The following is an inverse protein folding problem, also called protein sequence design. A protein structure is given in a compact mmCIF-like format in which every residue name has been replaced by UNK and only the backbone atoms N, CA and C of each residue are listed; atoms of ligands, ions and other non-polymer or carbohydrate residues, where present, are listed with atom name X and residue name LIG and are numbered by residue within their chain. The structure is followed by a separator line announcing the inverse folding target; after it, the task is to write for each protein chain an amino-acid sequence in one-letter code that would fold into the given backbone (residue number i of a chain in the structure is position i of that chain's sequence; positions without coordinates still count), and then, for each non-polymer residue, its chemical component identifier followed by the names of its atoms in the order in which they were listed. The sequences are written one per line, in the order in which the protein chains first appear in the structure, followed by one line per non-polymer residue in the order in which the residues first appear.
data_IF_697660862878
#
_entry.id   IF_697660862878
#
_cell.length_a   1.000
_cell.length_b   1.000
_cell.length_c   1.000
_cell.angle_alpha   90.00
_cell.angle_beta   90.00
_cell.angle_gamma   90.00
#
_symmetry.space_group_name_H-M   'P 1'
#
loop_
_entity.id
_entity.type
_entity.pdbx_description
1 polymer ?
#
# COMPACT_ATOMS: atom_id res chain seq x y z
N UNK A 1 -13.06 27.16 13.11
CA UNK A 1 -12.68 26.88 14.70
C UNK A 1 -14.08 25.22 14.57
N UNK A 2 -13.23 25.04 15.71
CA UNK A 2 -14.07 23.35 16.16
C UNK A 2 -14.54 23.30 17.42
N UNK A 3 -15.63 22.91 17.99
CA UNK A 3 -15.83 23.10 19.78
C UNK A 3 -16.44 21.65 20.42
N UNK A 4 -15.87 21.29 21.24
CA UNK A 4 -16.31 20.13 21.54
C UNK A 4 -16.90 20.06 22.77
N UNK A 5 -18.03 19.80 22.79
CA UNK A 5 -19.16 19.56 24.01
C UNK A 5 -18.78 18.26 25.05
N UNK A 6 -18.64 18.82 26.27
CA UNK A 6 -18.62 17.50 26.73
C UNK A 6 -20.25 16.94 27.63
N UNK A 7 -20.36 15.82 28.23
CA UNK A 7 -21.78 14.69 28.21
C UNK A 7 -22.69 16.02 29.36
N UNK A 8 -21.54 16.85 30.28
CA UNK A 8 -21.87 17.67 31.65
C UNK A 8 -21.85 19.47 30.84
N UNK A 9 -21.69 19.05 29.80
CA UNK A 9 -22.25 20.45 28.98
C UNK A 9 -20.82 20.93 28.97
N UNK A 10 -19.57 20.94 29.31
CA UNK A 10 -18.27 21.73 29.76
C UNK A 10 -17.60 21.91 27.92
N UNK A 11 -17.68 23.55 27.21
CA UNK A 11 -17.27 23.50 26.48
C UNK A 11 -15.18 24.26 26.13
N UNK A 12 -15.45 23.37 24.91
CA UNK A 12 -13.78 23.97 24.45
C UNK A 12 -14.02 24.18 23.28
N UNK A 13 -13.08 25.19 22.86
CA UNK A 13 -13.15 25.17 21.54
C UNK A 13 -11.80 25.66 20.82
N UNK A 14 -11.15 25.40 19.85
CA UNK A 14 -10.49 25.80 19.11
C UNK A 14 -9.97 26.30 17.63
N UNK A 15 -9.40 27.58 17.49
CA UNK A 15 -9.73 28.11 16.32
C UNK A 15 -8.26 28.48 15.38
N UNK A 16 -8.64 27.97 14.04
CA UNK A 16 -7.07 28.48 13.34
C UNK A 16 -7.28 29.07 11.90
N UNK A 17 -6.35 30.05 11.50
CA UNK A 17 -7.00 30.97 10.54
C UNK A 17 -5.52 30.25 9.56
N UNK A 18 -5.30 30.20 8.53
CA UNK A 18 -4.32 30.01 7.52
C UNK A 18 -4.92 30.91 6.01
N UNK A 19 -3.55 31.31 5.28
CA UNK A 19 -4.01 31.46 3.96
C UNK A 19 -4.24 29.95 2.91
N UNK A 20 -5.25 30.57 2.16
CA UNK A 20 -5.21 29.38 1.31
C UNK A 20 -5.23 29.73 0.08
N UNK A 21 -4.34 29.30 -0.93
CA UNK A 21 -4.47 29.06 -2.12
C UNK A 21 -5.64 28.76 -2.72
N UNK A 22 -6.33 30.13 -3.15
CA UNK A 22 -7.80 29.86 -3.78
C UNK A 22 -7.96 28.90 -5.29
N UNK A 23 -8.45 27.70 -5.54
CA UNK A 23 -9.07 27.19 -6.73
C UNK A 23 -8.68 25.38 -6.64
N UNK A 24 -9.47 24.19 -6.85
CA UNK A 24 -9.02 23.35 -7.25
C UNK A 24 -8.20 22.52 -5.90
N UNK A 25 -7.55 21.12 -6.72
CA UNK A 25 -7.45 20.43 -5.68
C UNK A 25 -6.64 20.74 -4.58
N UNK A 26 -5.35 21.46 -4.67
CA UNK A 26 -4.58 22.37 -3.29
C UNK A 26 -5.77 22.91 -2.39
N UNK A 27 -6.48 23.61 -2.76
CA UNK A 27 -7.63 24.64 -1.57
C UNK A 27 -7.87 23.02 -1.07
N UNK A 28 -8.62 21.90 -1.92
CA UNK A 28 -9.14 21.09 -0.70
C UNK A 28 -8.43 20.54 0.27
N UNK A 29 -7.30 20.24 -0.24
CA UNK A 29 -5.96 19.47 0.57
C UNK A 29 -5.69 20.68 1.76
N UNK A 30 -5.60 21.74 1.79
CA UNK A 30 -5.07 22.68 2.72
C UNK A 30 -6.26 22.53 3.60
N UNK A 31 -7.76 22.91 2.95
CA UNK A 31 -8.88 22.97 4.11
C UNK A 31 -8.90 21.63 4.89
N UNK A 32 -8.95 20.69 3.83
CA UNK A 32 -9.12 19.40 5.29
C UNK A 32 -7.17 19.03 6.16
N UNK A 33 -6.22 20.06 5.71
CA UNK A 33 -5.11 20.17 6.87
C UNK A 33 -5.29 20.94 8.01
N UNK A 34 -5.99 22.04 7.48
CA UNK A 34 -6.51 23.11 8.45
C UNK A 34 -7.53 22.57 9.54
N UNK A 35 -8.28 21.84 8.93
CA UNK A 35 -9.35 21.19 9.73
C UNK A 35 -8.90 20.30 11.07
N UNK A 36 -8.29 18.68 10.26
CA UNK A 36 -7.76 18.18 10.89
C UNK A 36 -6.64 18.75 12.39
N UNK A 37 -6.08 19.98 11.67
CA UNK A 37 -4.89 20.44 12.75
C UNK A 37 -5.55 20.89 13.61
N UNK A 38 -6.99 21.27 13.39
CA UNK A 38 -7.59 22.35 14.33
C UNK A 38 -8.24 21.25 15.27
N UNK A 39 -8.83 20.57 14.98
CA UNK A 39 -9.15 19.23 15.83
C UNK A 39 -8.15 18.49 16.58
N UNK A 40 -7.04 18.00 16.33
CA UNK A 40 -5.96 17.82 16.52
C UNK A 40 -5.93 18.90 17.79
N UNK A 41 -5.25 19.94 17.66
CA UNK A 41 -4.88 20.87 18.50
C UNK A 41 -6.07 20.76 20.16
N UNK A 42 -7.30 20.68 19.88
CA UNK A 42 -8.45 20.61 20.46
C UNK A 42 -8.43 19.33 21.41
N UNK A 43 -8.25 18.28 20.47
CA UNK A 43 -8.69 17.06 21.43
C UNK A 43 -7.34 16.77 22.33
N UNK A 44 -5.70 17.29 21.62
CA UNK A 44 -4.42 17.14 22.43
C UNK A 44 -4.51 17.87 23.49
N UNK A 45 -5.15 19.24 23.92
CA UNK A 45 -5.44 20.03 24.82
C UNK A 45 -6.26 19.36 25.76
N UNK A 46 -7.96 18.88 25.52
CA UNK A 46 -8.38 17.81 25.96
C UNK A 46 -8.65 16.75 26.67
N UNK A 47 -7.62 16.26 25.94
CA UNK A 47 -7.47 14.74 26.56
C UNK A 47 -5.66 15.12 27.25
N UNK A 48 -5.08 15.18 27.12
CA UNK A 48 -3.74 15.11 27.88
C UNK A 48 -3.07 14.51 27.05
N UNK A 49 -3.28 13.87 25.58
CA UNK A 49 -2.61 12.86 25.33
C UNK A 49 -1.63 14.10 23.88
N UNK A 50 -0.52 13.25 23.60
CA UNK A 50 0.06 13.25 22.09
C UNK A 50 0.25 12.26 21.49
N UNK A 51 -0.03 11.89 20.41
CA UNK A 51 0.17 10.90 19.38
C UNK A 51 1.43 10.91 18.66
N UNK A 52 2.55 10.08 18.72
CA UNK A 52 3.56 10.36 18.40
C UNK A 52 3.77 10.58 16.73
N UNK A 53 2.48 10.33 16.24
CA UNK A 53 2.35 10.72 15.06
C UNK A 53 1.52 12.41 14.67
N UNK A 54 1.47 12.77 15.68
CA UNK A 54 0.67 13.92 15.59
C UNK A 54 -0.72 14.16 15.18
N UNK A 55 -0.78 15.32 14.51
CA UNK A 55 -1.65 15.19 13.45
C UNK A 55 -2.06 14.78 12.05
N UNK A 56 -0.82 13.95 11.98
CA UNK A 56 -0.65 13.52 10.92
C UNK A 56 -1.88 11.97 10.80
N UNK A 57 -2.73 12.23 9.98
CA UNK A 57 -3.61 10.81 9.54
C UNK A 57 -4.19 10.92 8.20
N UNK A 58 -4.10 9.45 7.51
CA UNK A 58 -4.18 8.71 6.53
C UNK A 58 -3.43 9.57 5.07
N UNK A 59 -2.33 9.71 5.33
CA UNK A 59 -1.51 10.09 4.44
C UNK A 59 0.20 8.93 4.74
N UNK A 60 0.63 8.77 3.88
CA UNK A 60 2.16 7.60 3.91
C UNK A 60 3.11 9.01 4.22
N UNK A 61 3.95 8.73 5.65
CA UNK A 61 4.54 9.64 5.71
C UNK A 61 5.79 10.16 5.19
N UNK A 62 6.38 9.19 4.37
CA UNK A 62 7.58 9.27 3.36
C UNK A 62 6.78 9.32 2.20
N UNK A 63 6.27 9.52 1.82
CA UNK A 63 5.56 10.34 0.49
C UNK A 63 5.34 11.75 1.00
N UNK A 64 4.82 12.21 2.08
CA UNK A 64 4.70 13.57 2.42
C UNK A 64 6.28 14.44 2.58
N UNK A 65 7.37 13.34 2.90
CA UNK A 65 8.40 13.85 3.03
C UNK A 65 9.35 14.09 2.03
N UNK A 66 9.25 13.28 0.82
CA UNK A 66 10.13 13.49 -0.90
C UNK A 66 9.10 14.32 -1.03
N UNK A 67 7.70 14.51 -1.14
CA UNK A 67 7.11 16.02 -1.44
C UNK A 67 7.55 17.12 -1.18
N UNK A 68 8.07 17.06 0.00
CA UNK A 68 8.52 18.45 0.84
C UNK A 68 10.20 18.39 -0.09
N UNK A 69 11.00 17.35 -0.48
CA UNK A 69 11.98 17.12 -0.81
C UNK A 69 12.16 18.17 -2.30
N UNK A 70 11.31 17.48 -2.92
CA UNK A 70 10.98 17.81 -4.34
C UNK A 70 10.10 19.26 -4.67
N UNK A 71 10.22 19.99 -3.73
CA UNK A 71 9.98 21.67 -3.04
C UNK A 71 11.21 22.26 -3.06
N UNK A 72 12.13 21.39 -3.30
CA UNK A 72 13.43 22.00 -2.62
C UNK A 72 14.09 22.41 -1.70
N UNK A 73 12.90 21.95 -0.88
CA UNK A 73 13.36 21.87 1.00
C UNK A 73 14.16 20.99 1.47
N UNK A 74 15.63 21.55 2.25
CA UNK A 74 16.08 20.38 3.17
C UNK A 74 15.69 19.73 3.84
N UNK A 75 16.89 18.92 3.96
CA UNK A 75 15.68 17.63 5.10
C UNK A 75 15.57 18.46 6.54
N UNK A 76 16.55 19.85 6.66
CA UNK A 76 16.40 20.18 8.07
C UNK A 76 14.78 20.93 7.79
N UNK A 77 14.17 21.63 7.02
CA UNK A 77 13.31 22.27 6.94
C UNK A 77 12.08 21.48 6.69
N UNK A 78 12.41 19.96 6.40
CA UNK A 78 11.48 18.99 6.26
C UNK A 78 11.11 19.00 7.27
N UNK A 79 12.08 18.47 8.95
CA UNK A 79 12.61 17.95 9.68
C UNK A 79 11.37 19.13 10.94
N UNK A 80 11.69 20.48 10.24
CA UNK A 80 11.08 21.45 11.14
C UNK A 80 9.57 21.83 11.09
N UNK A 81 9.11 21.99 9.56
CA UNK A 81 7.82 21.48 8.94
C UNK A 81 7.07 20.37 9.30
N UNK A 82 7.75 18.95 9.84
CA UNK A 82 7.21 17.55 10.69
C UNK A 82 6.73 18.47 12.19
N UNK A 83 7.58 18.69 12.67
CA UNK A 83 7.54 19.10 14.03
C UNK A 83 6.31 20.41 14.55
N UNK A 84 6.64 21.04 13.53
CA UNK A 84 5.84 22.58 13.68
C UNK A 84 4.33 22.34 13.29
N UNK A 85 4.59 21.68 11.88
CA UNK A 85 2.92 22.17 11.15
C UNK A 85 2.16 20.70 12.14
N UNK A 86 2.90 19.41 11.92
CA UNK A 86 2.44 18.40 12.16
C UNK A 86 2.27 17.87 13.37
N UNK A 87 2.66 18.29 14.61
CA UNK A 87 3.42 18.43 15.56
C UNK A 87 4.10 17.07 15.83
N UNK A 88 4.55 15.84 15.03
CA UNK A 88 5.17 14.86 14.99
C UNK A 88 6.10 14.53 16.65
N UNK A 89 6.12 13.58 16.98
CA UNK A 89 7.44 13.06 17.89
C UNK A 89 8.81 13.22 17.02
N UNK A 90 10.31 13.69 17.93
CA UNK A 90 11.15 13.52 17.40
C UNK A 90 11.61 12.16 16.69
N UNK A 91 11.18 11.06 17.44
CA UNK A 91 11.48 10.22 17.23
C UNK A 91 10.88 9.61 16.18
N UNK A 92 9.50 9.97 15.86
CA UNK A 92 9.14 9.53 14.56
C UNK A 92 9.73 10.62 12.94
N UNK A 93 10.05 11.75 13.50
CA UNK A 93 11.13 12.28 12.35
C UNK A 93 12.08 11.84 12.51
N UNK A 94 12.95 11.29 13.22
CA UNK A 94 14.24 10.50 12.93
C UNK A 94 13.90 9.08 11.76
N UNK A 95 13.15 8.73 12.50
CA UNK A 95 12.45 6.96 11.77
C UNK A 95 12.74 7.59 10.00
N UNK A 96 11.62 8.71 10.11
CA UNK A 96 11.38 9.06 8.72
C UNK A 96 12.86 9.37 7.87
N UNK A 97 13.35 10.55 8.41
CA UNK A 97 14.85 10.50 7.50
C UNK A 97 15.42 9.02 7.76
N UNK A 98 15.89 8.08 8.67
CA UNK A 98 16.58 6.92 8.64
C UNK A 98 15.81 5.93 7.32
N UNK A 99 14.38 6.03 6.93
CA UNK A 99 13.60 5.08 6.37
C UNK A 99 14.04 6.22 4.37
N UNK A 100 14.03 7.27 4.60
CA UNK A 100 14.45 7.56 3.42
C UNK A 100 15.75 7.87 3.17
N UNK A 101 16.97 7.60 3.81
CA UNK A 101 18.21 7.88 3.88
C UNK A 101 18.24 5.82 3.51
N UNK A 102 17.76 4.96 4.11
CA UNK A 102 17.85 3.85 3.29
C UNK A 102 17.15 3.28 1.70
N UNK A 103 16.23 4.60 1.47
CA UNK A 103 15.42 4.58 0.09
C UNK A 103 16.04 4.90 -0.92
N UNK A 104 17.28 5.68 -0.31
CA UNK A 104 18.31 6.38 -1.23
C UNK A 104 18.48 5.63 -2.57
N UNK A 105 18.49 5.69 -3.98
CA UNK A 105 18.72 5.00 -4.88
C UNK A 105 17.70 3.96 -5.11
N UNK A 106 16.85 3.53 -3.96
CA UNK A 106 16.18 2.54 -4.34
C UNK A 106 14.49 3.09 -5.54
N UNK A 107 14.36 4.21 -5.09
CA UNK A 107 12.92 4.93 -5.41
C UNK A 107 13.67 5.62 -6.62
N UNK A 108 12.62 5.10 -8.05
CA UNK A 108 13.41 5.64 -8.98
C UNK A 108 11.83 6.82 -9.41
N UNK A 109 12.69 8.05 -9.62
CA UNK A 109 11.17 9.14 -10.48
C UNK A 109 12.24 9.77 -11.36
N UNK A 110 12.72 8.97 -11.98
CA UNK A 110 13.00 9.28 -13.49
C UNK A 110 11.76 9.52 -14.55
N UNK A 111 11.65 10.73 -15.07
CA UNK A 111 10.63 10.84 -16.03
C UNK A 111 9.85 9.93 -16.65
N UNK A 112 10.29 8.83 -17.10
CA UNK A 112 9.74 7.30 -18.27
C UNK A 112 10.11 6.39 -17.28
N UNK A 113 10.12 6.38 -16.17
CA UNK A 113 9.52 4.80 -15.70
C UNK A 113 8.49 4.85 -14.75
N UNK A 114 7.64 3.61 -14.95
CA UNK A 114 6.49 3.27 -13.93
C UNK A 114 7.14 1.65 -13.65
N UNK A 115 5.54 1.20 -12.70
CA UNK A 115 5.35 0.12 -12.08
C UNK A 115 4.29 0.01 -12.30
N UNK A 116 4.19 -2.09 -12.75
CA UNK A 116 3.10 -2.65 -13.18
C UNK A 116 2.39 -3.26 -11.81
N UNK A 117 1.23 -3.03 -11.72
CA UNK A 117 0.08 -3.81 -10.72
C UNK A 117 -0.51 -4.28 -11.21
N UNK A 118 -0.22 -5.78 -10.94
CA UNK A 118 -1.79 -6.82 -11.63
C UNK A 118 -2.26 -7.32 -10.52
N UNK A 119 -4.05 -6.92 -10.31
CA UNK A 119 -4.69 -7.52 -8.79
C UNK A 119 -5.08 -8.70 -9.54
N UNK A 120 -5.44 -9.95 -8.56
CA UNK A 120 -6.20 -10.71 -8.85
C UNK A 120 -7.20 -10.90 -7.46
N UNK A 121 -8.58 -10.56 -7.88
CA UNK A 121 -9.19 -10.65 -6.70
C UNK A 121 -9.65 -11.98 -6.52
N UNK A 122 -9.40 -12.60 -6.27
CA UNK A 122 -9.67 -14.24 -5.69
C UNK A 122 -9.27 -14.36 -4.94
N UNK A 123 -9.99 -15.41 -3.64
CA UNK A 123 -9.21 -15.60 -2.41
C UNK A 123 -10.07 -17.17 -2.10
N UNK A 124 -9.27 -18.00 -1.20
CA UNK A 124 -10.21 -19.45 -1.40
C UNK A 124 -10.73 -19.03 -0.16
N UNK A 125 -11.13 -18.34 1.22
CA UNK A 125 -11.88 -17.94 2.07
C UNK A 125 -12.01 -16.19 2.38
N UNK A 126 -12.90 -15.75 2.73
CA UNK A 126 -12.53 -14.08 3.02
C UNK A 126 -12.32 -14.15 4.48
N UNK A 127 -11.42 -13.54 5.05
CA UNK A 127 -10.56 -13.10 5.94
C UNK A 127 -11.18 -12.07 6.79
N UNK A 128 -11.65 -12.28 8.07
CA UNK A 128 -12.32 -11.27 9.23
C UNK A 128 -12.36 -9.50 9.26
N UNK A 129 -10.74 -9.57 9.05
CA UNK A 129 -10.53 -8.13 8.98
C UNK A 129 -10.02 -7.39 7.51
N UNK A 130 -10.64 -8.42 6.48
CA UNK A 130 -10.15 -7.77 5.04
C UNK A 130 -10.72 -6.72 4.43
N UNK A 131 -10.25 -5.47 4.23
CA UNK A 131 -10.73 -4.63 3.75
C UNK A 131 -10.56 -4.51 1.70
N UNK A 132 -9.90 -5.43 1.51
CA UNK A 132 -9.92 -5.29 -0.17
C UNK A 132 -10.71 -5.42 -0.90
N UNK A 133 -10.82 -5.19 -2.42
CA UNK A 133 -12.22 -5.43 -3.14
C UNK A 133 -11.77 -7.05 -4.10
N UNK A 134 -11.66 -8.50 -2.86
CA UNK A 134 -11.35 -9.37 -3.47
C UNK A 134 -12.83 -10.27 -2.69
N UNK A 135 -13.27 -11.44 -3.25
CA UNK A 135 -14.14 -12.34 -3.22
C UNK A 135 -13.42 -13.49 -3.13
N UNK A 136 -14.10 -14.59 -2.51
CA UNK A 136 -14.43 -16.21 -2.65
C UNK A 136 -13.74 -16.27 -4.36
N UNK A 137 -13.43 -17.25 -4.31
CA UNK A 137 -12.75 -18.25 -5.71
C UNK A 137 -14.11 -19.33 -5.63
N UNK A 138 -14.40 -19.62 -4.83
CA UNK A 138 -15.84 -20.26 -5.08
C UNK A 138 -15.64 -21.74 -5.92
N UNK A 139 -16.36 -22.06 -6.83
CA UNK A 139 -16.00 -23.16 -7.69
C UNK A 139 -14.93 -22.54 -9.27
N UNK A 140 -15.03 -21.41 -9.16
CA UNK A 140 -13.77 -20.92 -9.76
C UNK A 140 -14.70 -20.60 -11.32
N UNK A 141 -15.58 -20.49 -11.45
CA UNK A 141 -16.40 -19.89 -12.65
C UNK A 141 -15.90 -18.93 -13.04
N UNK A 142 -15.82 -17.85 -12.26
CA UNK A 142 -15.11 -16.41 -12.91
C UNK A 142 -14.09 -16.23 -13.20
N UNK A 143 -12.99 -17.43 -12.98
CA UNK A 143 -11.29 -17.27 -13.07
C UNK A 143 -11.00 -16.99 -14.45
N UNK A 144 -11.66 -17.67 -15.07
CA UNK A 144 -11.55 -17.75 -16.83
C UNK A 144 -12.25 -16.46 -17.50
N UNK A 145 -13.32 -16.12 -17.55
CA UNK A 145 -13.76 -14.76 -17.70
C UNK A 145 -12.80 -13.86 -17.44
N UNK A 146 -12.49 -13.49 -16.08
CA UNK A 146 -11.40 -12.74 -15.53
C UNK A 146 -9.87 -12.49 -16.15
N UNK A 147 -9.27 -13.59 -16.77
CA UNK A 147 -7.71 -13.90 -16.74
C UNK A 147 -8.12 -13.17 -18.47
N UNK A 148 -9.00 -13.78 -19.50
CA UNK A 148 -9.40 -13.55 -20.68
C UNK A 148 -9.53 -11.94 -20.63
N UNK A 149 -10.07 -11.37 -19.73
CA UNK A 149 -10.28 -9.65 -19.77
C UNK A 149 -8.89 -9.36 -19.48
N UNK A 150 -8.19 -10.01 -18.07
CA UNK A 150 -7.33 -9.10 -17.76
C UNK A 150 -5.81 -9.16 -18.66
N UNK A 151 -5.59 -10.79 -19.77
CA UNK A 151 -4.69 -10.08 -20.18
C UNK A 151 -4.85 -9.19 -21.55
N UNK A 152 -6.32 -8.73 -22.22
CA UNK A 152 -6.31 -7.95 -22.91
C UNK A 152 -6.10 -6.61 -22.24
N UNK A 153 -5.97 -6.24 -20.89
CA UNK A 153 -5.59 -5.34 -20.46
C UNK A 153 -4.55 -5.11 -20.06
N UNK A 154 -3.61 -5.90 -19.98
CA UNK A 154 -1.96 -6.54 -20.33
C UNK A 154 -1.77 -5.92 -21.39
N UNK A 155 -1.98 -6.22 -22.58
CA UNK A 155 -2.11 -5.96 -23.55
C UNK A 155 -2.21 -4.32 -23.89
N UNK A 156 -2.97 -4.16 -24.07
CA UNK A 156 -3.57 -2.75 -23.85
C UNK A 156 -2.55 -1.48 -22.88
N UNK A 157 -1.95 -1.51 -22.12
CA UNK A 157 -1.17 -1.51 -21.43
C UNK A 157 0.26 -1.26 -21.67
N UNK A 158 0.67 -2.20 -22.10
CA UNK A 158 1.88 -2.78 -22.94
C UNK A 158 2.17 -1.85 -23.72
N UNK A 159 1.14 -1.60 -24.83
CA UNK A 159 0.96 -0.44 -25.60
C UNK A 159 0.64 0.58 -25.73
N UNK A 160 -0.20 1.24 -24.53
CA UNK A 160 0.63 2.76 -24.07
C UNK A 160 1.69 2.96 -23.42
N UNK A 161 2.39 2.11 -22.70
CA UNK A 161 3.80 1.93 -21.87
C UNK A 161 4.61 2.41 -23.29
N UNK A 162 4.43 1.38 -24.13
CA UNK A 162 5.32 1.66 -25.56
C UNK A 162 5.29 2.82 -26.27
N UNK A 163 4.26 3.39 -26.31
CA UNK A 163 3.29 4.59 -26.77
C UNK A 163 3.61 6.17 -26.11
N UNK A 164 4.01 5.39 -25.24
CA UNK A 164 4.54 6.57 -24.23
C UNK A 164 5.99 7.05 -23.74
N UNK A 165 6.59 5.88 -24.36
CA UNK A 165 8.43 5.64 -24.26
C UNK A 165 8.04 5.15 -22.62
N UNK A 166 7.49 4.37 -21.88
CA UNK A 166 7.94 4.39 -20.41
C UNK A 166 9.06 3.04 -20.63
N UNK A 167 9.16 3.15 -19.41
CA UNK A 167 9.96 1.76 -18.75
C UNK A 167 9.51 1.20 -18.07
N UNK A 168 8.86 -0.35 -17.67
CA UNK A 168 8.22 -0.96 -16.80
C UNK A 168 9.08 -0.99 -15.64
N UNK A 169 9.79 -0.96 -14.79
CA UNK A 169 10.82 -1.15 -13.79
C UNK A 169 10.84 -2.64 -12.94
N UNK A 170 9.12 -1.86 -12.45
CA UNK A 170 9.32 -3.08 -11.30
C UNK A 170 7.92 -3.64 -11.58
N UNK A 171 7.50 -4.88 -11.17
CA UNK A 171 6.19 -6.03 -11.46
C UNK A 171 5.27 -6.60 -10.07
N UNK A 172 4.26 -6.27 -9.54
CA UNK A 172 4.04 -6.47 -8.59
C UNK A 172 2.34 -7.64 -8.72
N UNK A 173 2.31 -8.76 -8.45
CA UNK A 173 0.75 -9.39 -8.64
C UNK A 173 0.81 -9.37 -7.35
N UNK A 174 -0.48 -8.91 -7.36
CA UNK A 174 -1.17 -9.05 -5.53
C UNK A 174 -2.74 -9.35 -5.98
N UNK A 175 -3.15 -8.47 -4.78
CA UNK A 175 -4.55 -8.51 -4.44
C UNK A 175 -5.25 -9.29 -3.41
N UNK A 176 -6.07 -9.96 -3.56
CA UNK A 176 -6.74 -11.03 -3.18
C UNK A 176 -5.67 -12.31 -2.51
N UNK A 177 -5.07 -12.71 -3.44
CA UNK A 177 -4.83 -14.21 -3.28
C UNK A 177 -4.22 -14.82 -4.98
N UNK A 178 -2.90 -13.97 -5.33
CA UNK A 178 -2.79 -14.62 -6.97
C UNK A 178 -2.57 -16.40 -6.71
N UNK A 179 -1.78 -16.56 -5.72
CA UNK A 179 -1.45 -18.05 -5.49
C UNK A 179 -2.77 -19.19 -5.51
N UNK A 180 -3.79 -18.11 -5.34
CA UNK A 180 -5.31 -19.00 -5.11
C UNK A 180 -5.54 -19.91 -6.96
N UNK A 181 -4.92 -19.02 -8.07
CA UNK A 181 -4.91 -19.56 -9.43
C UNK A 181 -4.21 -21.11 -9.24
N UNK A 182 -4.84 -21.87 -10.30
CA UNK A 182 -4.30 -22.92 -10.46
C UNK A 182 -2.78 -22.90 -10.61
N UNK A 183 -2.02 -23.66 -10.94
CA UNK A 183 -0.60 -23.35 -11.67
C UNK A 183 -0.57 -23.74 -12.89
N UNK A 184 -1.21 -23.72 -13.60
CA UNK A 184 -1.21 -23.44 -15.31
C UNK A 184 -2.08 -22.03 -15.38
N UNK A 185 -3.00 -21.77 -14.40
CA UNK A 185 -3.52 -20.02 -14.87
C UNK A 185 -2.38 -19.09 -14.69
N UNK A 186 -1.57 -19.13 -13.54
CA UNK A 186 -0.63 -18.30 -13.05
C UNK A 186 0.75 -18.85 -13.91
N UNK A 187 1.24 -19.70 -14.36
CA UNK A 187 2.13 -19.95 -14.84
C UNK A 187 1.65 -19.24 -16.64
N UNK A 188 0.51 -19.19 -16.89
CA UNK A 188 -0.02 -18.39 -18.55
C UNK A 188 -0.36 -16.61 -17.58
N UNK A 189 -0.34 -16.32 -17.08
CA UNK A 189 -0.28 -14.57 -16.34
C UNK A 189 1.13 -14.51 -16.44
N UNK A 190 2.03 -15.50 -16.19
CA UNK A 190 3.24 -15.20 -15.71
C UNK A 190 3.94 -14.81 -17.26
N UNK A 191 3.56 -15.66 -18.10
CA UNK A 191 3.97 -15.96 -19.71
C UNK A 191 3.38 -14.86 -20.35
N UNK A 192 2.20 -14.42 -20.06
CA UNK A 192 1.73 -13.30 -20.72
C UNK A 192 2.49 -11.89 -20.39
N UNK A 193 2.54 -11.85 -18.72
CA UNK A 193 3.40 -10.51 -18.28
C UNK A 193 4.80 -10.55 -19.36
N UNK A 194 5.36 -11.45 -19.16
CA UNK A 194 6.57 -11.61 -19.53
C UNK A 194 7.10 -11.02 -20.93
N UNK A 195 6.05 -12.01 -21.82
CA UNK A 195 5.98 -11.70 -23.36
C UNK A 195 5.84 -10.04 -23.39
N UNK A 196 4.85 -9.48 -22.69
CA UNK A 196 4.81 -8.06 -23.05
C UNK A 196 5.44 -7.09 -22.13
N UNK A 197 6.10 -7.07 -21.57
CA UNK A 197 6.90 -6.23 -20.68
C UNK A 197 7.91 -7.01 -20.53
N UNK A 198 8.47 -8.08 -20.70
CA UNK A 198 10.05 -8.30 -20.52
C UNK A 198 10.42 -8.75 -18.97
N UNK A 199 12.01 -8.70 -19.23
CA UNK A 199 12.54 -8.75 -17.12
C UNK A 199 12.20 -7.53 -16.93
N UNK A 200 11.71 -7.58 -15.51
CA UNK A 200 11.77 -6.41 -14.56
C UNK A 200 12.81 -6.32 -13.61
N UNK A 201 13.35 -5.43 -13.38
CA UNK A 201 14.90 -5.56 -12.00
C UNK A 201 14.15 -5.60 -10.83
N UNK A 202 12.75 -6.07 -10.67
CA UNK A 202 12.14 -6.31 -9.31
C UNK A 202 10.68 -7.16 -9.92
N UNK A 203 10.37 -7.80 -9.48
CA UNK A 203 8.93 -8.81 -10.31
C UNK A 203 8.41 -9.82 -9.11
N UNK A 204 7.24 -8.98 -8.22
CA UNK A 204 7.04 -9.74 -6.99
C UNK A 204 5.83 -10.69 -7.10
N UNK A 205 5.33 -11.98 -6.54
CA UNK A 205 4.43 -12.64 -6.25
C UNK A 205 3.81 -12.60 -5.24
N UNK A 206 2.80 -12.22 -4.59
CA UNK A 206 2.29 -12.18 -3.56
C UNK A 206 1.55 -14.03 -3.67
N UNK A 207 2.08 -14.69 -2.72
CA UNK A 207 1.68 -16.16 -2.77
C UNK A 207 1.73 -15.98 -0.98
N UNK A 208 0.27 -15.17 -0.64
CA UNK A 208 0.08 -14.87 0.78
C UNK A 208 -0.82 -15.51 1.30
N UNK A 209 -1.03 -16.81 0.98
CA UNK A 209 -1.75 -18.18 1.98
C UNK A 209 -0.59 -19.19 1.83
N UNK A 210 -0.27 -19.90 2.33
CA UNK A 210 0.13 -20.85 2.87
C UNK A 210 -0.27 -22.32 2.50
N UNK A 211 -1.88 -22.38 2.32
CA UNK A 211 -2.51 -23.30 2.13
C UNK A 211 -2.86 -23.77 0.18
N UNK A 212 -2.43 -22.24 -0.21
CA UNK A 212 -2.52 -22.41 -1.89
C UNK A 212 -1.23 -22.75 -2.48
N UNK A 213 -0.25 -22.92 -1.78
CA UNK A 213 0.85 -23.49 -2.37
C UNK A 213 1.35 -24.78 -2.03
N UNK A 214 2.30 -25.05 -3.40
CA UNK A 214 2.60 -26.58 -3.20
C UNK A 214 4.07 -26.24 -3.96
N UNK A 215 4.91 -27.68 -3.73
CA UNK A 215 6.37 -27.75 -4.60
C UNK A 215 6.22 -27.15 -5.61
N UNK A 216 5.05 -27.91 -6.97
CA UNK A 216 4.90 -27.61 -8.21
C UNK A 216 4.80 -25.97 -8.63
N UNK A 217 3.79 -25.68 -7.78
CA UNK A 217 3.56 -24.05 -8.12
C UNK A 217 5.09 -22.92 -7.85
N UNK A 218 5.50 -23.90 -6.86
CA UNK A 218 6.62 -22.91 -6.15
C UNK A 218 7.79 -23.31 -7.61
N UNK A 219 8.14 -24.24 -7.72
CA UNK A 219 9.07 -24.70 -8.90
C UNK A 219 8.32 -23.80 -10.20
N UNK A 220 7.56 -23.60 -10.81
CA UNK A 220 6.61 -23.12 -11.74
C UNK A 220 6.83 -21.48 -11.40
N UNK A 221 6.95 -20.73 -10.09
CA UNK A 221 7.54 -19.26 -10.50
C UNK A 221 8.75 -19.18 -10.38
N UNK A 222 9.74 -20.28 -9.66
CA UNK A 222 10.88 -20.56 -9.94
C UNK A 222 11.40 -20.29 -11.34
N UNK A 223 11.09 -20.75 -12.51
CA UNK A 223 11.46 -20.78 -13.80
C UNK A 223 11.22 -19.43 -14.43
N UNK A 224 10.30 -18.33 -14.03
CA UNK A 224 9.72 -16.87 -14.50
C UNK A 224 10.54 -16.12 -13.99
N UNK A 225 11.05 -14.67 -14.14
CA UNK A 225 12.33 -14.24 -13.69
C UNK A 225 11.35 -13.50 -12.80
N UNK A 226 10.43 -14.19 -11.75
CA UNK A 226 10.18 -13.72 -10.59
C UNK A 226 11.29 -13.34 -9.37
N UNK A 227 11.48 -12.41 -9.18
CA UNK A 227 12.83 -12.35 -8.05
C UNK A 227 12.04 -11.91 -6.48
N UNK A 228 11.04 -12.48 -6.10
CA UNK A 228 10.27 -11.96 -4.87
C UNK A 228 8.93 -12.64 -4.51
N UNK A 229 8.76 -13.46 -3.92
CA UNK A 229 7.74 -14.24 -3.32
C UNK A 229 7.16 -13.74 -1.74
N UNK A 230 5.88 -13.61 -1.53
CA UNK A 230 5.81 -13.39 -0.01
C UNK A 230 4.62 -14.13 0.50
N UNK A 231 5.21 -14.29 1.32
CA UNK A 231 4.34 -15.62 1.99
C UNK A 231 4.13 -14.82 3.67
N UNK A 232 2.59 -14.91 3.74
CA UNK A 232 1.80 -14.34 4.51
C UNK A 232 1.34 -14.97 5.81
N UNK A 233 2.00 -15.28 6.91
CA UNK A 233 1.45 -15.59 8.08
C UNK A 233 0.59 -15.46 8.86
N UNK A 234 0.38 -14.00 8.34
CA UNK A 234 -0.88 -13.10 9.11
C UNK A 234 -0.45 -12.96 11.14
N UNK A 235 -0.52 -14.25 11.59
CA UNK A 235 0.12 -14.72 12.87
C UNK A 235 0.60 -15.92 13.15
N UNK A 236 1.38 -16.23 14.20
CA UNK A 236 1.97 -17.84 14.47
C UNK A 236 1.41 -18.28 15.38
N UNK A 237 0.00 -18.01 16.00
CA UNK A 237 -0.86 -18.64 16.64
C UNK A 237 -2.45 -19.47 16.01
N UNK A 238 -2.40 -19.70 15.67
CA UNK A 238 -3.52 -21.28 15.06
C UNK A 238 -4.59 -20.85 15.86
N UNK A 239 -4.73 -20.54 16.81
CA UNK A 239 -6.09 -20.14 17.53
C UNK A 239 -6.76 -18.68 16.91
N UNK A 240 -5.71 -17.76 16.44
CA UNK A 240 -6.05 -16.58 16.14
C UNK A 240 -6.06 -16.57 14.59
N UNK A 241 -5.19 -17.90 13.21
CA UNK A 241 -5.75 -18.25 12.34
C UNK A 241 -7.38 -18.50 12.21
N UNK A 242 -7.48 -19.33 12.94
CA UNK A 242 -8.94 -19.73 12.97
C UNK A 242 -10.02 -18.79 13.21
N UNK A 243 -9.74 -17.42 14.35
CA UNK A 243 -10.46 -16.95 14.34
C UNK A 243 -11.02 -15.72 13.25
N UNK A 244 -9.60 -15.68 12.45
CA UNK A 244 -9.54 -14.47 11.42
C UNK A 244 -10.19 -15.00 10.51
N UNK A 245 -10.31 -16.09 10.13
CA UNK A 245 -11.18 -17.27 8.70
C UNK A 245 -9.91 -17.08 8.18
N UNK A 246 -8.53 -18.16 8.30
CA UNK A 246 -7.46 -18.71 7.48
C UNK A 246 -7.68 -19.77 8.01
N UNK A 247 -6.94 -20.80 6.93
CA UNK A 247 -7.13 -21.95 6.70
C UNK A 247 -5.83 -22.90 6.99
N UNK A 248 -4.94 -22.22 7.11
CA UNK A 248 -3.52 -22.80 7.47
C UNK A 248 -3.22 -22.22 8.85
N UNK A 249 -2.18 -23.33 9.09
CA UNK A 249 -1.43 -23.19 10.62
C UNK A 249 -0.16 -22.67 10.51
N UNK A 250 0.20 -22.08 11.38
CA UNK A 250 1.99 -21.70 12.02
C UNK A 250 2.94 -22.49 10.98
N UNK A 251 2.76 -23.79 11.27
CA UNK A 251 3.54 -25.34 10.92
C UNK A 251 3.72 -25.21 9.11
N UNK A 252 2.34 -24.78 8.58
CA UNK A 252 2.19 -24.78 7.31
C UNK A 252 3.05 -23.84 6.60
N UNK A 253 2.72 -22.47 7.45
CA UNK A 253 3.73 -21.34 6.77
C UNK A 253 4.96 -21.43 7.09
N UNK A 254 5.78 -22.07 7.96
CA UNK A 254 7.53 -22.26 7.86
C UNK A 254 7.65 -23.73 6.97
N UNK A 255 6.89 -24.35 6.82
CA UNK A 255 7.20 -25.46 5.30
C UNK A 255 7.24 -24.61 4.47
N UNK A 256 6.17 -24.12 3.81
CA UNK A 256 6.12 -23.00 2.78
C UNK A 256 7.18 -22.24 2.44
#
# INVERSE_FOLDING_TARGET
TFVLTSMDGHREQNTLSAPIVSGGLEEKRQLKRLVKRCCYMLLKRVSGRRPAWGSLTGIRPTRLYYQQLEKGKTREEVRRTLSELFDLSQEKIDLLDEIISAQQGLIDRRARVCDLYVGIPFCTTRCAYCSFSSGEIGDGHLVEPYLKALFREIEACAEMAREMGLHVRVGYIGGGTPSSLTTSQLESLLNHIEKHFGTMEEFTVEAGRPDTLDEQKLRMIHHHPVTRISINPQTMNDETLVRIGRAHTAQQTIQA
#
